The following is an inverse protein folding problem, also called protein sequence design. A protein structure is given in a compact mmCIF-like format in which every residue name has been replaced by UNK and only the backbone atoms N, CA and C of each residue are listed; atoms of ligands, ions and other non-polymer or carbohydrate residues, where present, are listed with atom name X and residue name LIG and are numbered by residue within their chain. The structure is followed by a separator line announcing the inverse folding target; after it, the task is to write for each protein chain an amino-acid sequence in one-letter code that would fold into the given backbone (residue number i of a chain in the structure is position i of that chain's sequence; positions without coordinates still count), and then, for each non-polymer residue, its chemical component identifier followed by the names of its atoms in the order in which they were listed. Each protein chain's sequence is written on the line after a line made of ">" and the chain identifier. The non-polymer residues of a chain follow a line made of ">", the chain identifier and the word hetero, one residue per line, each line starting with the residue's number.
data_IF_352767014036
#
_entry.id   IF_352767014036
#
_cell.length_a   1.000
_cell.length_b   1.000
_cell.length_c   1.000
_cell.angle_alpha   90.00
_cell.angle_beta   90.00
_cell.angle_gamma   90.00
#
_symmetry.space_group_name_H-M   'P 1'
#
loop_
_entity.id
_entity.type
_entity.pdbx_description
1 polymer ?
#
# COMPACT_ATOMS: atom_id res chain seq x y z
N UNK A 1 -13.27 8.47 -4.21
CA UNK A 1 -13.68 7.60 -3.59
C UNK A 1 -13.39 7.90 -1.58
N UNK A 2 -14.18 7.56 -0.23
CA UNK A 2 -14.37 8.30 0.96
C UNK A 2 -12.54 8.44 1.22
N UNK A 3 -11.74 6.66 0.79
CA UNK A 3 -10.46 6.87 1.50
C UNK A 3 -9.84 7.56 0.52
N UNK A 4 -9.45 7.88 -0.50
CA UNK A 4 -8.46 9.52 -1.50
C UNK A 4 -9.41 10.60 -0.18
N UNK A 5 -10.71 10.94 0.00
CA UNK A 5 -10.79 12.32 0.49
C UNK A 5 -10.18 12.23 1.89
N UNK A 6 -10.19 11.11 2.39
CA UNK A 6 -9.57 10.44 4.03
C UNK A 6 -7.90 10.78 3.99
N UNK A 7 -7.57 10.35 2.95
CA UNK A 7 -6.16 10.59 2.63
C UNK A 7 -5.64 11.96 2.68
N UNK A 8 -6.37 12.87 1.94
CA UNK A 8 -6.54 14.29 1.44
C UNK A 8 -6.48 15.38 2.90
N UNK A 9 -7.00 14.90 4.17
CA UNK A 9 -7.22 15.52 5.06
C UNK A 9 -6.11 15.12 6.26
N UNK A 10 -4.69 14.24 5.78
CA UNK A 10 -3.63 14.23 6.21
C UNK A 10 -2.82 14.73 5.92
N UNK A 11 -1.37 15.48 6.68
CA UNK A 11 -0.28 16.03 6.56
C UNK A 11 0.27 15.49 5.79
N UNK A 12 1.02 16.04 4.70
CA UNK A 12 1.95 15.80 3.76
C UNK A 12 2.96 14.75 4.22
N UNK A 13 3.50 14.43 4.09
CA UNK A 13 4.70 12.91 4.25
C UNK A 13 5.91 13.37 3.71
N UNK A 14 6.91 13.31 4.42
CA UNK A 14 8.24 13.77 3.48
C UNK A 14 8.71 12.44 3.66
N UNK A 15 9.46 12.27 1.61
CA UNK A 15 10.00 11.17 1.72
C UNK A 15 11.31 11.43 0.75
N UNK A 16 11.99 10.80 0.42
CA UNK A 16 13.49 10.79 -0.50
C UNK A 16 12.49 10.82 -1.71
N UNK A 17 13.40 11.29 -2.66
CA UNK A 17 13.27 11.80 -4.02
C UNK A 17 13.36 10.57 -4.38
N UNK A 18 12.23 10.20 -5.44
CA UNK A 18 12.73 8.87 -6.46
C UNK A 18 13.06 8.00 -5.70
N UNK A 19 12.18 7.56 -4.40
CA UNK A 19 12.30 6.52 -3.87
C UNK A 19 11.22 5.93 -4.12
N UNK A 20 11.46 4.42 -4.52
CA UNK A 20 9.88 3.48 -4.46
C UNK A 20 9.28 3.23 -3.66
N UNK A 21 10.12 3.17 -2.18
CA UNK A 21 9.41 2.63 -0.91
C UNK A 21 8.71 3.66 -0.30
N UNK A 22 9.04 4.89 -0.85
CA UNK A 22 8.50 6.39 0.07
C UNK A 22 9.59 6.20 1.28
N UNK A 23 10.76 5.99 1.63
CA UNK A 23 11.45 6.25 2.57
C UNK A 23 11.67 7.40 2.84
N UNK A 24 11.51 7.63 4.90
CA UNK A 24 11.81 8.73 5.55
C UNK A 24 12.85 9.48 5.78
N UNK A 25 13.27 10.80 5.28
CA UNK A 25 14.58 10.50 5.07
C UNK A 25 15.32 11.08 6.93
N UNK A 26 14.26 11.28 7.83
CA UNK A 26 14.19 11.26 8.84
C UNK A 26 14.73 10.14 10.11
N UNK A 27 13.87 9.09 9.78
CA UNK A 27 14.58 7.66 9.43
C UNK A 27 15.99 6.73 9.36
N UNK A 28 16.75 6.86 9.03
CA UNK A 28 18.23 6.67 8.45
C UNK A 28 17.99 5.32 8.41
N UNK A 29 18.06 4.62 10.12
CA UNK A 29 18.39 3.32 9.87
C UNK A 29 17.28 2.56 9.54
N UNK A 30 15.86 3.24 8.66
CA UNK A 30 15.06 2.46 7.95
C UNK A 30 15.18 2.68 6.56
N UNK A 31 16.06 3.73 5.91
CA UNK A 31 15.99 3.69 4.51
C UNK A 31 16.15 2.12 3.98
N UNK A 32 16.05 2.28 2.67
CA UNK A 32 16.24 1.39 1.95
C UNK A 32 17.68 1.28 1.40
N UNK A 33 18.12 0.37 0.73
CA UNK A 33 19.65 -0.15 0.21
C UNK A 33 20.23 1.18 -0.69
N UNK A 34 19.19 1.49 -1.38
CA UNK A 34 19.59 2.60 -2.77
C UNK A 34 19.26 3.90 -1.91
N UNK A 35 18.48 4.17 -0.73
CA UNK A 35 18.76 6.10 0.04
C UNK A 35 20.06 5.78 0.92
N UNK A 36 20.40 4.60 1.37
CA UNK A 36 21.49 4.55 1.86
C UNK A 36 22.73 4.51 1.48
N UNK A 37 22.96 4.05 0.18
CA UNK A 37 23.97 4.17 -0.66
C UNK A 37 23.46 6.21 -1.19
N UNK A 38 23.07 6.55 -1.84
CA UNK A 38 22.90 7.98 -1.48
C UNK A 38 23.34 8.56 -0.30
N UNK A 39 22.80 8.20 0.92
CA UNK A 39 23.26 9.11 2.44
C UNK A 39 24.73 9.08 2.54
N UNK A 40 25.34 7.71 2.13
CA UNK A 40 26.58 7.52 1.91
C UNK A 40 27.97 8.91 1.46
N UNK A 41 27.14 9.38 0.05
CA UNK A 41 27.63 9.98 -0.63
C UNK A 41 27.71 11.97 0.52
N UNK A 42 26.85 11.59 0.93
CA UNK A 42 26.64 12.69 1.43
C UNK A 42 25.27 13.41 1.87
N UNK A 43 24.93 14.09 3.31
CA UNK A 43 23.45 14.44 3.66
C UNK A 43 22.48 15.66 2.57
N UNK A 44 23.69 15.80 1.60
CA UNK A 44 22.93 16.61 0.70
C UNK A 44 22.75 15.96 -0.67
N UNK A 45 23.01 14.72 -1.04
CA UNK A 45 22.52 13.60 -1.43
C UNK A 45 21.27 13.37 -1.48
N UNK A 46 20.52 13.44 -0.47
CA UNK A 46 19.85 13.12 -0.03
C UNK A 46 18.48 14.52 -0.36
N UNK A 47 17.64 14.13 -1.46
CA UNK A 47 16.82 15.04 -1.92
C UNK A 47 15.32 14.92 -1.29
N UNK A 48 15.06 15.56 -0.83
CA UNK A 48 13.44 15.70 0.10
C UNK A 48 12.62 15.96 -0.49
N UNK A 49 11.50 15.53 -1.06
CA UNK A 49 10.41 15.94 -1.17
C UNK A 49 9.05 15.82 -0.07
N UNK A 50 8.07 16.63 -0.28
CA UNK A 50 6.57 16.46 0.08
C UNK A 50 6.31 16.09 -0.58
N UNK A 51 5.15 15.33 0.29
CA UNK A 51 4.20 14.34 -0.78
C UNK A 51 2.79 13.91 0.38
N UNK A 52 1.71 14.00 -0.84
CA UNK A 52 0.51 13.53 0.02
C UNK A 52 0.61 12.19 0.22
N UNK A 53 0.23 11.28 1.77
CA UNK A 53 0.25 10.32 1.80
C UNK A 53 -0.49 9.45 1.31
N UNK A 54 0.08 8.50 0.21
CA UNK A 54 -0.31 7.49 -0.73
C UNK A 54 -1.15 6.74 -0.43
N UNK A 55 -1.92 6.91 -1.91
CA UNK A 55 -3.36 5.98 -1.59
C UNK A 55 -3.35 4.92 -3.13
N UNK A 56 -3.41 3.69 -2.39
CA UNK A 56 -2.61 2.78 -3.39
C UNK A 56 -4.05 1.54 -3.36
N UNK A 57 -4.57 1.37 -4.98
CA UNK A 57 -5.67 0.25 -4.77
C UNK A 57 -4.91 -0.73 -5.48
N UNK A 58 -5.67 -1.67 -4.70
CA UNK A 58 -4.97 -2.94 -4.97
C UNK A 58 -6.26 -4.03 -6.07
N UNK A 59 -5.90 -4.03 -7.02
CA UNK A 59 -6.81 -4.56 -8.22
C UNK A 59 -7.44 -6.30 -7.68
N UNK A 60 -8.56 -7.11 -7.70
CA UNK A 60 -8.77 -8.35 -6.80
C UNK A 60 -7.96 -9.07 -7.91
N UNK A 61 -7.65 -9.19 -9.69
CA UNK A 61 -6.63 -9.95 -10.33
C UNK A 61 -5.24 -9.65 -10.59
N UNK A 62 -5.00 -8.82 -8.48
CA UNK A 62 -3.29 -8.52 -9.00
C UNK A 62 -2.93 -10.34 -8.52
N UNK A 63 -1.46 -10.43 -9.09
CA UNK A 63 -0.68 -11.60 -9.05
C UNK A 63 -0.10 -11.13 -7.82
N UNK A 64 0.44 -12.07 -6.89
CA UNK A 64 1.45 -11.95 -5.82
C UNK A 64 2.73 -11.19 -6.22
N UNK A 65 3.36 -11.47 -7.41
CA UNK A 65 4.23 -10.64 -7.97
C UNK A 65 4.01 -9.63 -8.02
N UNK A 66 2.96 -8.54 -8.31
CA UNK A 66 2.44 -7.10 -8.68
C UNK A 66 2.63 -7.07 -7.26
N UNK A 67 1.93 -7.65 -6.37
CA UNK A 67 1.65 -7.01 -4.41
C UNK A 67 2.89 -7.01 -4.28
N UNK A 68 3.34 -7.85 -4.13
CA UNK A 68 5.09 -7.82 -3.21
C UNK A 68 6.08 -7.41 -3.71
N UNK A 69 6.11 -7.83 -4.93
CA UNK A 69 7.30 -7.05 -6.33
C UNK A 69 8.12 -8.54 -6.77
N UNK A 70 8.53 -8.32 -7.69
CA UNK A 70 8.90 -9.34 -8.75
C UNK A 70 10.73 -8.76 -9.03
N UNK A 71 11.04 -10.50 -9.32
CA UNK A 71 12.73 -10.47 -10.03
C UNK A 71 12.37 -9.19 -11.20
N UNK A 72 13.60 -8.62 -11.61
CA UNK A 72 13.27 -7.67 -12.79
C UNK A 72 14.19 -8.92 -14.04
N UNK A 73 13.74 -9.65 -14.36
CA UNK A 73 13.67 -10.45 -15.45
C UNK A 73 14.88 -9.86 -17.08
N UNK A 74 14.11 -8.53 -17.59
CA UNK A 74 14.91 -8.37 -18.54
C UNK A 74 16.24 -7.70 -17.72
N UNK A 75 16.17 -7.43 -16.82
CA UNK A 75 17.71 -6.59 -16.13
C UNK A 75 18.48 -7.76 -16.01
N UNK A 76 18.03 -8.95 -15.38
CA UNK A 76 18.78 -9.92 -15.38
C UNK A 76 19.34 -10.34 -16.35
N UNK A 77 18.41 -10.89 -17.53
CA UNK A 77 19.04 -11.35 -18.59
C UNK A 77 20.15 -10.44 -19.32
N UNK A 78 19.76 -9.51 -19.45
CA UNK A 78 20.72 -8.02 -20.36
C UNK A 78 21.72 -7.49 -19.56
N UNK A 79 22.17 -7.59 -18.26
CA UNK A 79 22.99 -6.90 -17.92
C UNK A 79 23.32 -8.37 -16.42
N UNK A 80 23.49 -9.21 -16.53
CA UNK A 80 23.43 -9.73 -15.29
C UNK A 80 23.32 -9.76 -14.11
N UNK A 81 22.48 -8.42 -14.06
CA UNK A 81 22.23 -8.00 -12.29
C UNK A 81 20.76 -8.45 -12.20
N UNK A 82 20.49 -8.82 -10.76
CA UNK A 82 19.68 -9.16 -10.07
C UNK A 82 19.13 -7.75 -9.66
N UNK A 83 18.18 -7.82 -10.16
CA UNK A 83 17.11 -6.45 -9.64
C UNK A 83 15.61 -6.89 -9.72
N UNK A 84 15.64 -6.12 -8.38
CA UNK A 84 14.06 -6.42 -8.33
C UNK A 84 13.26 -4.97 -8.35
N UNK A 85 12.01 -5.28 -9.12
CA UNK A 85 10.98 -4.28 -9.09
C UNK A 85 9.86 -4.09 -7.76
N UNK A 86 9.82 -3.29 -6.86
CA UNK A 86 9.27 -3.10 -6.30
C UNK A 86 8.01 -3.23 -6.58
N UNK A 87 6.61 -3.67 -5.62
CA UNK A 87 5.22 -3.98 -5.82
C UNK A 87 4.81 -3.11 -5.32
N UNK A 88 2.86 -3.43 -4.80
CA UNK A 88 2.00 -2.26 -4.73
C UNK A 88 2.46 -2.26 -3.45
N UNK A 89 2.46 -2.98 -1.94
CA UNK A 89 2.97 -2.94 -1.37
C UNK A 89 4.24 -1.75 -0.29
N UNK A 90 5.13 -1.79 -1.32
CA UNK A 90 6.47 -0.57 -1.84
C UNK A 90 5.68 0.65 -1.75
N UNK A 91 4.76 1.14 -2.88
CA UNK A 91 4.11 1.99 -2.98
C UNK A 91 3.44 2.61 -1.95
N UNK A 92 2.81 1.44 -1.54
CA UNK A 92 1.75 1.81 -0.12
C UNK A 92 2.58 2.27 0.84
N UNK A 93 3.51 2.06 1.13
CA UNK A 93 4.37 2.52 2.61
C UNK A 93 4.13 3.74 2.82
N UNK A 94 3.84 4.07 4.09
CA UNK A 94 3.41 5.22 4.91
C UNK A 94 2.40 5.89 4.01
N UNK A 95 1.31 5.38 3.64
CA UNK A 95 0.06 5.27 3.41
C UNK A 95 -0.98 4.44 3.10
N UNK A 96 -2.22 4.40 2.50
CA UNK A 96 -2.92 3.41 2.85
C UNK A 96 -3.26 2.59 1.46
N UNK A 97 -3.43 0.92 1.47
CA UNK A 97 -3.59 0.02 0.73
C UNK A 97 -5.46 0.09 0.80
N UNK A 98 -5.82 0.14 -0.81
CA UNK A 98 -6.91 -0.22 -0.21
C UNK A 98 -7.65 -1.21 -1.21
N UNK A 99 -8.61 -1.96 -0.91
CA UNK A 99 -9.18 -3.24 -1.53
C UNK A 99 -10.59 -3.05 -2.16
N UNK A 100 -10.95 -2.90 -2.85
CA UNK A 100 -12.31 -3.02 -3.46
C UNK A 100 -13.09 -4.39 -2.89
N UNK A 101 -14.03 -5.01 -2.69
CA UNK A 101 -14.08 -6.50 -2.77
C UNK A 101 -13.38 -7.34 -1.74
N UNK A 102 -13.10 -6.74 -0.42
CA UNK A 102 -11.55 -7.50 -0.05
C UNK A 102 -12.29 -9.43 0.09
N UNK A 103 -13.93 -9.65 0.38
CA UNK A 103 -14.67 -10.96 0.17
C UNK A 103 -13.68 -11.82 -0.85
N UNK A 104 -13.96 -11.16 -2.00
CA UNK A 104 -13.51 -11.55 -3.47
C UNK A 104 -11.88 -11.76 -3.55
N UNK A 105 -11.05 -11.66 -2.70
CA UNK A 105 -9.56 -11.75 -2.73
C UNK A 105 -9.39 -13.05 -2.72
N UNK A 106 -7.88 -13.30 -3.29
CA UNK A 106 -7.99 -14.83 -3.03
C UNK A 106 -7.17 -15.10 -1.54
N UNK A 107 -7.33 -16.62 -1.05
CA UNK A 107 -7.16 -16.36 0.40
C UNK A 107 -5.22 -15.99 0.41
N UNK A 108 -3.94 -16.30 -0.48
CA UNK A 108 -3.00 -16.63 -0.48
C UNK A 108 -2.69 -14.86 -0.62
N UNK A 109 -3.28 -14.11 -1.06
CA UNK A 109 -2.98 -12.79 -0.83
C UNK A 109 -3.59 -11.87 0.13
N UNK A 110 -4.44 -12.41 0.51
CA UNK A 110 -5.17 -12.28 2.29
C UNK A 110 -4.32 -12.65 3.27
N UNK A 111 -3.52 -13.44 3.19
CA UNK A 111 -2.31 -14.06 4.11
C UNK A 111 -1.37 -13.30 3.95
N UNK A 112 -0.53 -12.91 2.83
CA UNK A 112 0.72 -12.47 2.50
C UNK A 112 -0.03 -10.65 3.01
N UNK A 113 -0.82 -10.47 2.37
CA UNK A 113 -0.97 -8.72 3.31
C UNK A 113 -1.50 -8.78 4.86
N UNK A 114 -1.93 -9.91 4.82
CA UNK A 114 -2.40 -9.36 6.80
C UNK A 114 -0.57 -9.94 7.72
N UNK A 115 0.19 -10.60 6.79
CA UNK A 115 1.49 -10.75 7.48
C UNK A 115 2.33 -9.97 7.42
N UNK A 116 2.24 -8.57 6.35
CA UNK A 116 2.97 -7.74 5.91
C UNK A 116 2.21 -6.55 6.78
N UNK A 117 0.63 -6.49 6.92
CA UNK A 117 0.35 -5.48 7.77
C UNK A 117 1.14 -5.53 9.14
N UNK A 118 0.77 -7.14 9.74
CA UNK A 118 1.19 -7.13 11.24
C UNK A 118 3.02 -6.75 11.09
N UNK A 119 3.03 -7.24 10.83
CA UNK A 119 5.07 -6.82 10.63
C UNK A 119 5.57 -5.52 10.27
N UNK A 120 4.93 -4.68 9.26
CA UNK A 120 5.42 -3.55 8.78
C UNK A 120 6.21 -3.87 7.74
N UNK A 121 7.10 -4.93 7.51
CA UNK A 121 8.16 -5.02 6.27
C UNK A 121 7.37 -6.27 5.53
N UNK A 122 7.77 -6.00 4.15
CA UNK A 122 7.48 -7.36 3.30
C UNK A 122 9.31 -8.06 3.19
N UNK A 123 8.71 -9.44 2.99
CA UNK A 123 9.87 -10.11 3.01
C UNK A 123 9.99 -11.06 2.00
N UNK A 124 10.90 -10.63 0.99
CA UNK A 124 10.32 -11.90 -0.65
C UNK A 124 11.71 -12.42 -0.61
N UNK A 125 11.66 -13.72 0.00
CA UNK A 125 12.47 -15.04 -1.12
C UNK A 125 12.77 -15.85 -1.91
N UNK A 126 13.09 -15.78 -3.10
CA UNK A 126 13.20 -15.93 -4.30
C UNK A 126 14.22 -16.51 -4.98
N UNK A 127 14.50 -17.58 -5.39
CA UNK A 127 15.48 -17.82 -6.52
C UNK A 127 16.90 -17.09 -6.12
N UNK A 128 17.23 -17.36 -4.73
CA UNK A 128 18.56 -16.78 -3.61
C UNK A 128 18.86 -15.79 -3.31
N UNK A 129 17.72 -14.71 -4.00
CA UNK A 129 17.76 -13.52 -3.31
C UNK A 129 16.43 -13.33 -2.57
N UNK A 130 17.09 -12.96 -0.90
CA UNK A 130 16.31 -12.00 -0.11
C UNK A 130 16.11 -10.85 0.09
N UNK A 131 15.01 -10.16 -0.04
CA UNK A 131 14.85 -8.54 -0.26
C UNK A 131 13.59 -8.89 0.65
N UNK A 132 14.37 -7.58 2.06
CA UNK A 132 13.69 -7.19 2.90
C UNK A 132 13.21 -5.16 3.23
N UNK A 133 11.81 -4.96 2.55
CA UNK A 133 11.68 -3.36 2.57
C UNK A 133 10.55 -3.54 3.81
N UNK A 134 10.79 -1.86 4.30
CA UNK A 134 9.64 -1.24 4.91
C UNK A 134 7.94 -1.04 4.29
N UNK A 135 6.84 -2.04 4.51
CA UNK A 135 5.89 -1.59 4.06
C UNK A 135 4.71 -1.68 5.15
N UNK A 136 4.79 -0.49 5.79
CA UNK A 136 3.88 0.04 6.90
C UNK A 136 2.79 0.73 6.16
N UNK A 137 1.22 0.51 6.33
CA UNK A 137 0.26 0.97 5.43
C UNK A 137 -0.79 1.09 6.05
N UNK A 138 -2.04 1.80 6.27
CA UNK A 138 -3.28 1.06 6.89
C UNK A 138 -4.26 0.51 5.66
N UNK A 139 -4.11 -0.59 5.96
CA UNK A 139 -5.12 -1.15 5.23
C UNK A 139 -6.49 -1.35 5.21
N UNK A 140 -7.16 -0.87 4.41
CA UNK A 140 -8.80 -0.54 4.23
C UNK A 140 -9.28 -1.44 2.99
N UNK A 141 -10.30 -2.00 3.44
CA UNK A 141 -11.11 -3.21 2.45
C UNK A 141 -12.61 -2.57 2.81
N UNK A 142 -13.70 -2.18 1.66
CA UNK A 142 -14.19 -2.45 1.31
C UNK A 142 -15.34 -3.97 1.00
N UNK A 143 -16.29 -4.40 1.24
CA UNK A 143 -16.65 -5.12 1.23
C UNK A 143 -18.42 -5.31 0.43
N UNK A 144 -18.86 -6.29 0.05
CA UNK A 144 -20.66 -6.85 0.45
C UNK A 144 -20.93 -7.96 0.65
N UNK A 145 -21.59 -7.62 1.30
CA UNK A 145 -22.17 -9.00 2.32
C UNK A 145 -23.10 -10.01 1.43
N UNK A 146 -23.97 -9.40 0.28
CA UNK A 146 -24.15 -10.04 -0.83
C UNK A 146 -23.32 -10.75 -1.79
N UNK A 147 -22.13 -10.72 -1.98
CA UNK A 147 -21.04 -11.04 -2.79
C UNK A 147 -20.64 -12.19 -2.05
N UNK A 148 -20.63 -12.12 -0.71
CA UNK A 148 -19.74 -13.45 -0.05
C UNK A 148 -19.44 -12.90 1.44
N UNK A 149 -19.58 -13.48 2.49
CA UNK A 149 -19.00 -13.30 3.82
C UNK A 149 -17.61 -13.03 3.98
N UNK A 150 -17.53 -11.87 4.73
CA UNK A 150 -15.85 -12.04 4.88
C UNK A 150 -15.82 -12.72 6.05
N UNK A 151 -14.32 -12.82 5.32
CA UNK A 151 -13.81 -14.04 6.46
C UNK A 151 -13.02 -13.75 7.62
N UNK A 152 -13.59 -15.06 8.92
CA UNK A 152 -13.37 -14.38 9.89
C UNK A 152 -11.96 -14.16 10.33
N UNK A 153 -10.80 -14.97 9.52
CA UNK A 153 -9.24 -14.37 9.85
C UNK A 153 -9.02 -12.93 9.38
N UNK A 154 -9.64 -12.41 8.29
CA UNK A 154 -10.01 -10.60 7.43
C UNK A 154 -10.65 -9.90 8.94
N UNK A 155 -12.24 -10.18 9.24
CA UNK A 155 -12.48 -9.36 10.57
C UNK A 155 -11.19 -9.41 11.90
N UNK A 156 -11.09 -10.58 11.96
CA UNK A 156 -10.33 -10.43 13.68
C UNK A 156 -9.32 -9.48 13.39
N UNK A 157 -8.90 -9.26 12.05
CA UNK A 157 -7.55 -8.24 11.76
C UNK A 157 -7.73 -6.39 11.44
N UNK A 158 -9.26 -6.40 10.91
CA UNK A 158 -9.69 -5.06 10.82
C UNK A 158 -10.15 -4.60 12.10
N UNK A 159 -9.39 -3.74 13.02
CA UNK A 159 -9.20 -3.15 14.00
C UNK A 159 -10.95 -2.32 13.71
N UNK A 160 -11.38 -1.64 12.89
CA UNK A 160 -12.46 -1.28 12.90
C UNK A 160 -13.27 -1.78 11.39
N UNK A 161 -14.86 -1.31 11.64
CA UNK A 161 -15.77 -1.76 10.81
C UNK A 161 -16.82 -0.86 11.03
N UNK A 162 -17.08 -0.23 9.94
CA UNK A 162 -18.08 0.55 9.64
C UNK A 162 -19.44 -0.20 8.53
N UNK A 163 -20.85 -0.06 9.00
CA UNK A 163 -22.07 -0.95 7.81
C UNK A 163 -22.64 0.61 7.33
N UNK A 164 -22.28 0.98 5.84
CA UNK A 164 -23.05 1.59 5.59
C UNK A 164 -23.90 1.22 4.27
N UNK A 165 -24.85 1.92 4.89
CA UNK A 165 -26.26 1.37 4.63
C UNK A 165 -26.95 2.84 3.95
N UNK A 166 -27.97 2.43 3.13
CA UNK A 166 -28.35 3.59 2.11
C UNK A 166 -29.08 4.94 3.24
N UNK A 167 -29.49 5.80 3.13
CA UNK A 167 -30.39 6.69 4.05
C UNK A 167 -31.36 6.58 3.38
N UNK A 168 -32.72 6.40 4.58
CA UNK A 168 -34.00 6.34 4.06
C UNK A 168 -34.56 7.61 3.97
N UNK A 169 -34.15 8.94 5.07
CA UNK A 169 -34.42 9.89 4.32
C UNK A 169 -34.32 10.68 3.36
N UNK A 170 -35.33 11.04 2.61
CA UNK A 170 -35.35 11.55 1.19
C UNK A 170 -34.37 13.00 1.33
N UNK A 171 -34.37 13.72 2.76
CA UNK A 171 -33.48 14.87 2.29
C UNK A 171 -32.14 14.60 2.41
N UNK A 172 -31.91 13.73 3.28
CA UNK A 172 -30.68 13.07 3.27
C UNK A 172 -29.91 12.36 1.82
N UNK A 173 -30.83 12.30 1.59
CA UNK A 173 -30.57 11.89 -0.11
C UNK A 173 -30.25 12.89 -0.78
N UNK A 174 -31.05 13.62 -0.98
CA UNK A 174 -30.82 14.97 -1.89
C UNK A 174 -30.07 15.93 -1.58
N UNK A 175 -29.18 15.94 -0.24
CA UNK A 175 -28.06 16.67 0.29
C UNK A 175 -27.36 16.08 -0.44
N UNK A 176 -27.16 14.73 -0.33
CA UNK A 176 -25.48 13.59 -1.10
C UNK A 176 -25.54 14.27 -2.09
N UNK A 177 -26.53 14.19 -2.68
CA UNK A 177 -26.60 14.32 -4.31
C UNK A 177 -25.72 15.98 -4.44
N UNK A 178 -26.56 17.04 -4.15
CA UNK A 178 -26.11 18.58 -3.97
C UNK A 178 -24.52 18.62 -3.65
N UNK A 179 -23.98 17.93 -2.93
CA UNK A 179 -23.10 18.12 -2.52
C UNK A 179 -21.85 17.19 -3.09
N UNK A 180 -22.55 16.75 -4.15
CA UNK A 180 -21.46 15.79 -5.32
C UNK A 180 -21.54 16.81 -6.62
N UNK A 181 -22.23 17.89 -6.71
CA UNK A 181 -22.38 18.47 -8.37
C UNK A 181 -21.84 19.34 -7.68
N UNK A 182 -21.40 19.78 -6.22
CA UNK A 182 -20.06 21.47 -6.15
C UNK A 182 -18.79 20.87 -6.01
#
# INVERSE_FOLDING_TARGET
>A
TAVRALANLLPPIRTVEGCSYNCDPGKTAALCPACKAKLALGPDALKVREMAAPVVDLPLGATEDRVAGALDIERALVHSEKAFEPGLLARANRGFLYIDEVNLLEDHLVDLLLDVAASGENVIEREGLSIRHAARFVLIGSGNPEEGELRPQLLDRFGLSVDVTTPQDISQRVEAVKRREC
#
